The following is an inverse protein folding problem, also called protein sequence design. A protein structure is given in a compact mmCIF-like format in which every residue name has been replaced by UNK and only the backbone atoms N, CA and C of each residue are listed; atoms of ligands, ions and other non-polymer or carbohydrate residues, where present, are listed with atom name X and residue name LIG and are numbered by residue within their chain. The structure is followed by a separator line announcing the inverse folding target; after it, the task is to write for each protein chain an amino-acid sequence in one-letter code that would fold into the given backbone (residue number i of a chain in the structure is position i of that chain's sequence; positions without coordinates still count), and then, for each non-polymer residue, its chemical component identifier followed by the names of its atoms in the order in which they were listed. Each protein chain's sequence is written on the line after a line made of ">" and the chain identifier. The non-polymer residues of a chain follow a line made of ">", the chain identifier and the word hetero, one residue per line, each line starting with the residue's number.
data_IF_465980888204
#
_entry.id   IF_465980888204
#
_cell.length_a   1.000
_cell.length_b   1.000
_cell.length_c   1.000
_cell.angle_alpha   90.00
_cell.angle_beta   90.00
_cell.angle_gamma   90.00
#
_symmetry.space_group_name_H-M   'P 1'
#
loop_
_entity.id
_entity.type
_entity.pdbx_description
1 polymer ?
#
# COMPACT_ATOMS: atom_id res chain seq x y z
N UNK A 1 5.39 6.76 -4.27
CA UNK A 1 6.94 6.46 -4.11
C UNK A 1 8.16 7.65 -4.48
N UNK A 2 7.44 8.39 -5.37
CA UNK A 2 8.47 9.64 -5.14
C UNK A 2 8.69 10.53 -4.08
N UNK A 3 7.68 10.59 -3.37
CA UNK A 3 8.66 11.38 -1.95
C UNK A 3 8.83 10.30 -0.96
N UNK A 4 8.72 8.71 -1.20
CA UNK A 4 9.08 7.96 -0.18
C UNK A 4 10.52 7.79 -1.06
N UNK A 5 10.75 7.99 -1.97
CA UNK A 5 12.10 8.00 -2.00
C UNK A 5 13.16 9.68 -1.17
N UNK A 6 12.69 10.62 -1.51
CA UNK A 6 13.31 11.42 -0.82
C UNK A 6 13.40 11.52 1.17
N UNK A 7 12.40 10.59 1.34
CA UNK A 7 12.08 10.21 2.40
C UNK A 7 13.86 9.15 2.79
N UNK A 8 13.73 8.26 2.04
CA UNK A 8 14.88 7.00 2.61
C UNK A 8 15.89 7.47 2.45
N UNK A 9 16.36 8.35 1.03
CA UNK A 9 17.79 8.29 1.06
C UNK A 9 18.00 9.57 1.32
N UNK A 10 19.57 9.52 1.07
CA UNK A 10 20.82 11.18 2.06
C UNK A 10 20.92 11.68 0.68
N UNK A 11 21.10 13.15 0.64
CA UNK A 11 21.73 13.54 -0.10
C UNK A 11 22.70 13.37 -1.09
N UNK A 12 23.57 12.23 -0.77
CA UNK A 12 24.75 11.57 -2.01
C UNK A 12 23.78 11.66 -3.18
N UNK A 13 22.58 11.04 -3.47
CA UNK A 13 22.24 10.78 -4.13
C UNK A 13 21.89 12.03 -5.43
N UNK A 14 21.20 13.26 -4.45
CA UNK A 14 21.69 14.41 -5.75
C UNK A 14 22.66 14.88 -5.76
N UNK A 15 23.95 14.87 -5.40
CA UNK A 15 24.77 15.21 -5.86
C UNK A 15 26.02 14.37 -7.10
N UNK A 16 25.62 13.18 -7.11
CA UNK A 16 26.15 12.32 -7.79
C UNK A 16 24.47 11.73 -9.37
N UNK A 17 23.33 12.43 -8.93
CA UNK A 17 22.63 12.24 -10.18
C UNK A 17 21.45 13.54 -9.98
N UNK A 18 22.10 14.14 -10.30
CA UNK A 18 21.32 16.01 -10.41
C UNK A 18 20.02 16.05 -11.00
N UNK A 19 20.23 15.00 -12.07
CA UNK A 19 18.21 14.94 -13.02
C UNK A 19 17.18 13.67 -12.09
N UNK A 20 17.80 13.38 -11.34
CA UNK A 20 17.13 12.15 -9.57
C UNK A 20 15.94 13.32 -9.35
N UNK A 21 15.71 14.56 -9.22
CA UNK A 21 15.14 15.45 -8.61
C UNK A 21 14.71 16.74 -8.99
N UNK A 22 13.58 17.44 -8.92
CA UNK A 22 13.00 19.03 -9.30
C UNK A 22 13.75 19.63 -8.58
N UNK A 23 14.69 20.27 -9.64
CA UNK A 23 15.38 21.73 -9.04
C UNK A 23 14.78 22.70 -8.65
N UNK A 24 13.21 22.77 -8.74
CA UNK A 24 12.61 23.77 -8.18
C UNK A 24 11.95 23.60 -6.56
N UNK A 25 12.60 22.34 -5.69
CA UNK A 25 12.17 21.88 -4.55
C UNK A 25 13.22 22.16 -4.05
N UNK A 26 13.41 22.96 -2.80
CA UNK A 26 13.80 23.36 -1.68
C UNK A 26 14.74 22.19 -1.43
N UNK A 27 16.18 22.47 -1.51
CA UNK A 27 17.35 21.14 -1.14
C UNK A 27 16.82 20.57 0.25
N UNK A 28 16.66 21.36 1.01
CA UNK A 28 16.48 20.97 2.51
C UNK A 28 15.97 20.16 1.89
N UNK A 29 14.70 19.83 1.18
CA UNK A 29 13.43 18.54 1.36
C UNK A 29 13.11 17.51 0.52
N UNK A 30 14.93 17.30 -0.21
CA UNK A 30 15.27 16.06 -1.11
C UNK A 30 15.93 15.22 -0.54
N UNK A 31 15.95 14.36 -0.60
CA UNK A 31 17.09 13.29 -0.08
C UNK A 31 17.31 13.59 1.72
N UNK A 32 16.33 13.43 2.03
CA UNK A 32 16.10 13.82 3.71
C UNK A 32 16.59 13.18 4.72
N UNK A 33 16.77 11.20 4.12
CA UNK A 33 16.66 10.04 4.33
C UNK A 33 18.11 9.86 5.01
N UNK A 34 18.24 8.74 5.65
CA UNK A 34 19.58 8.22 5.86
C UNK A 34 20.86 6.94 5.18
N UNK A 35 19.89 6.59 4.15
CA UNK A 35 20.38 5.52 3.55
C UNK A 35 20.93 6.41 1.82
N UNK A 36 21.81 4.74 1.92
CA UNK A 36 23.05 5.41 0.44
C UNK A 36 21.85 3.75 -0.68
N UNK A 37 22.57 3.87 -1.36
CA UNK A 37 21.22 3.35 -2.78
C UNK A 37 21.49 1.42 -2.31
N UNK A 38 23.19 1.43 -1.50
CA UNK A 38 23.89 0.08 -1.39
C UNK A 38 23.75 -0.53 0.08
N UNK A 39 22.87 0.39 0.89
CA UNK A 39 22.55 -0.30 2.25
C UNK A 39 22.05 -0.95 2.55
N UNK A 40 22.57 -2.02 3.12
CA UNK A 40 21.56 -3.33 3.43
C UNK A 40 20.39 -3.09 4.43
N UNK A 41 19.31 -3.57 3.92
CA UNK A 41 17.74 -3.87 4.37
C UNK A 41 17.31 -5.46 5.25
N UNK A 42 17.31 -5.36 6.02
CA UNK A 42 16.99 -6.85 6.71
C UNK A 42 15.17 -6.93 6.32
N UNK A 43 14.75 -7.77 5.41
CA UNK A 43 13.41 -8.26 4.90
C UNK A 43 12.58 -9.25 5.21
N UNK A 44 13.02 -9.59 6.96
CA UNK A 44 13.13 -10.93 7.07
C UNK A 44 13.71 -12.39 6.93
N UNK A 45 14.00 -13.28 7.75
CA UNK A 45 13.85 -14.73 7.46
C UNK A 45 15.59 -14.75 7.70
N UNK A 46 16.20 -13.98 8.22
CA UNK A 46 17.50 -13.38 7.59
C UNK A 46 18.37 -13.23 6.36
N UNK A 47 17.08 -12.74 5.86
CA UNK A 47 17.43 -12.27 4.51
C UNK A 47 17.69 -10.74 4.01
N UNK A 48 18.53 -9.98 3.14
CA UNK A 48 19.09 -8.92 3.27
C UNK A 48 19.23 -8.80 1.53
N UNK A 49 18.32 -7.31 1.60
CA UNK A 49 18.05 -6.43 -0.01
C UNK A 49 18.88 -4.86 0.40
N UNK A 50 19.41 -4.73 -1.27
CA UNK A 50 19.80 -3.57 -1.08
C UNK A 50 18.50 -2.16 -0.80
N UNK A 51 19.01 -1.76 0.27
CA UNK A 51 17.66 0.21 -0.05
C UNK A 51 17.15 0.28 -1.66
N UNK A 52 18.34 0.90 -2.11
CA UNK A 52 18.13 0.70 -3.81
C UNK A 52 17.21 -0.38 -4.62
N UNK A 53 17.20 -1.38 -4.27
CA UNK A 53 16.80 -2.47 -4.95
C UNK A 53 15.32 -2.88 -4.37
N UNK A 54 15.33 -2.57 -2.70
CA UNK A 54 13.69 -2.64 -2.18
C UNK A 54 12.64 -1.59 -2.50
N UNK A 55 13.72 -0.13 -3.04
CA UNK A 55 12.75 0.92 -3.15
C UNK A 55 11.85 0.76 -4.89
N UNK A 56 13.09 0.48 -5.47
CA UNK A 56 12.73 -0.39 -6.97
C UNK A 56 11.85 -1.29 -7.08
N UNK A 57 11.81 -2.32 -6.12
CA UNK A 57 10.73 -3.40 -6.78
C UNK A 57 9.39 -2.85 -7.23
N UNK A 58 9.50 -3.46 -8.57
CA UNK A 58 8.16 -2.86 -9.42
C UNK A 58 6.29 -3.07 -8.73
N UNK A 59 5.88 -2.71 -8.94
CA UNK A 59 4.20 -3.04 -9.12
C UNK A 59 3.83 -3.76 -9.99
N UNK A 60 3.37 -4.99 -9.38
CA UNK A 60 2.72 -6.28 -10.28
C UNK A 60 1.42 -5.35 -10.88
N UNK A 61 1.14 -5.96 -12.21
CA UNK A 61 0.14 -5.95 -12.90
C UNK A 61 -0.95 -7.12 -12.58
N UNK A 62 -2.09 -6.38 -12.16
CA UNK A 62 -3.28 -6.99 -11.49
C UNK A 62 -3.93 -8.06 -12.76
N UNK A 63 -3.74 -7.09 -14.20
CA UNK A 63 -5.00 -7.33 -15.36
C UNK A 63 -5.36 -8.85 -15.31
N UNK A 64 -4.20 -9.88 -15.40
CA UNK A 64 -4.92 -11.30 -15.84
C UNK A 64 -5.89 -11.68 -14.71
N UNK A 65 -5.63 -11.56 -13.75
CA UNK A 65 -6.33 -11.74 -12.47
C UNK A 65 -7.57 -11.06 -12.16
N UNK A 66 -7.80 -9.86 -12.48
CA UNK A 66 -8.99 -8.84 -12.59
C UNK A 66 -9.81 -9.50 -14.15
N UNK A 67 -9.10 -9.46 -14.93
CA UNK A 67 -10.13 -10.17 -16.25
C UNK A 67 -10.53 -11.39 -15.74
N UNK A 68 -10.12 -12.71 -15.28
CA UNK A 68 -10.56 -14.04 -15.14
C UNK A 68 -11.34 -13.06 -13.76
N UNK A 69 -11.60 -13.10 -12.20
CA UNK A 69 -12.46 -12.49 -11.76
C UNK A 69 -13.90 -11.44 -12.65
N UNK A 70 -13.52 -10.53 -13.33
CA UNK A 70 -14.56 -9.91 -14.23
C UNK A 70 -15.64 -10.89 -15.12
N UNK A 71 -15.14 -11.92 -15.75
CA UNK A 71 -15.24 -13.51 -16.82
C UNK A 71 -16.27 -13.76 -15.58
N UNK A 72 -16.02 -14.10 -14.33
CA UNK A 72 -16.65 -15.05 -13.85
C UNK A 72 -18.00 -14.34 -13.14
N UNK A 73 -17.76 -13.18 -12.19
CA UNK A 73 -18.20 -12.72 -11.17
C UNK A 73 -18.65 -11.30 -11.13
N UNK A 74 -18.14 -10.79 -11.96
CA UNK A 74 -18.89 -8.88 -12.93
C UNK A 74 -19.94 -8.54 -12.19
N UNK A 75 -21.10 -9.33 -11.89
CA UNK A 75 -21.87 -8.88 -11.90
C UNK A 75 -22.76 -8.97 -10.25
N UNK A 76 -21.93 -9.81 -9.48
CA UNK A 76 -21.64 -10.05 -8.13
C UNK A 76 -20.44 -8.58 -7.28
N UNK A 77 -20.18 -8.52 -8.38
CA UNK A 77 -18.70 -7.62 -7.37
C UNK A 77 -19.69 -6.14 -7.45
N UNK A 78 -19.56 -5.84 -5.76
CA UNK A 78 -20.02 -4.29 -5.57
C UNK A 78 -19.47 -3.12 -5.80
N UNK A 79 -18.18 -3.22 -5.75
CA UNK A 79 -16.66 -2.26 -5.67
C UNK A 79 -15.35 -2.94 -5.96
N UNK A 80 -14.79 -1.97 -6.90
CA UNK A 80 -12.80 -2.41 -6.46
C UNK A 80 -12.87 -0.96 -6.94
N UNK A 81 -11.55 -0.93 -5.43
CA UNK A 81 -10.10 -0.02 -5.67
C UNK A 81 -8.90 -0.17 -5.58
N UNK A 82 -7.95 0.45 -6.67
CA UNK A 82 -7.14 0.32 -6.62
C UNK A 82 -6.42 1.82 -5.64
N UNK A 83 -5.80 0.54 -4.97
CA UNK A 83 -5.43 2.00 -3.93
C UNK A 83 -3.91 2.26 -3.86
N UNK A 84 -4.12 3.04 -4.72
CA UNK A 84 -3.05 4.24 -5.28
C UNK A 84 -2.97 5.39 -4.39
N UNK A 85 -2.58 6.69 -5.10
CA UNK A 85 -3.47 8.00 -4.41
C UNK A 85 -4.60 7.73 -3.29
N UNK A 86 -4.35 8.22 -1.93
CA UNK A 86 -5.16 7.95 -0.97
C UNK A 86 -5.23 6.26 -0.07
N UNK A 87 -4.41 5.34 -0.67
CA UNK A 87 -4.42 4.06 -0.60
C UNK A 87 -5.28 3.33 0.44
N UNK A 88 -4.86 3.23 1.33
CA UNK A 88 -6.52 2.36 2.33
C UNK A 88 -7.75 3.33 2.38
N UNK A 89 -7.57 4.63 2.48
CA UNK A 89 -8.63 5.50 2.87
C UNK A 89 -9.22 5.85 1.78
N UNK A 90 -8.85 5.45 0.50
CA UNK A 90 -9.56 5.75 -0.91
C UNK A 90 -10.84 5.54 -1.04
N UNK A 91 -11.38 4.24 -0.27
CA UNK A 91 -12.88 4.16 -0.44
C UNK A 91 -13.94 4.76 -0.29
N UNK A 92 -13.59 6.06 0.98
CA UNK A 92 -14.17 7.02 1.14
C UNK A 92 -14.67 8.03 0.27
N UNK A 93 -13.97 8.03 -1.12
CA UNK A 93 -14.53 8.97 -2.08
C UNK A 93 -15.49 8.12 -3.01
N UNK A 94 -15.66 7.12 -2.77
CA UNK A 94 -17.18 6.18 -3.70
C UNK A 94 -18.13 5.42 -2.93
N UNK A 95 -18.09 5.59 -1.49
CA UNK A 95 -19.10 5.51 -0.75
C UNK A 95 -19.56 6.62 0.44
N UNK A 96 -20.98 6.64 0.66
CA UNK A 96 -21.83 7.59 1.58
C UNK A 96 -22.37 7.40 2.85
N UNK A 97 -22.83 6.10 3.12
CA UNK A 97 -23.42 5.66 4.57
C UNK A 97 -23.38 4.04 4.89
N UNK A 98 -21.68 4.19 4.49
CA UNK A 98 -20.96 2.78 5.17
C UNK A 98 -19.55 3.09 5.81
N UNK A 99 -19.74 2.26 6.81
CA UNK A 99 -18.25 2.19 7.30
C UNK A 99 -17.70 0.54 7.15
N UNK A 100 -16.84 0.96 6.66
CA UNK A 100 -15.47 -0.31 6.32
C UNK A 100 -14.26 -0.32 7.29
N UNK A 101 -14.52 -1.54 7.46
CA UNK A 101 -13.73 -2.33 8.65
C UNK A 101 -12.66 -2.81 8.44
N UNK A 102 -11.29 -2.61 8.31
CA UNK A 102 -9.83 -3.58 7.93
C UNK A 102 -9.72 -4.05 9.13
N UNK A 103 -9.68 -5.05 9.37
CA UNK A 103 -8.97 -5.51 10.92
C UNK A 103 -8.44 -7.18 10.61
N UNK A 104 -8.07 -7.63 9.58
CA UNK A 104 -6.78 -8.55 9.07
C UNK A 104 -6.31 -8.26 8.06
N UNK A 105 -5.45 -6.87 8.32
CA UNK A 105 -4.51 -6.69 7.03
C UNK A 105 -3.56 -8.09 6.48
N UNK A 106 -2.83 -7.72 5.96
CA UNK A 106 -1.50 -8.05 5.47
C UNK A 106 -0.44 -7.68 6.65
N UNK A 107 0.65 -8.62 6.84
CA UNK A 107 2.14 -7.55 7.21
C UNK A 107 2.72 -6.68 6.53
N UNK A 108 2.40 -5.18 7.28
CA UNK A 108 3.17 -4.63 6.65
C UNK A 108 4.94 -4.69 6.12
N UNK A 109 5.11 -4.67 4.62
CA UNK A 109 6.18 -4.94 4.10
C UNK A 109 7.27 -3.93 4.37
N UNK A 110 8.77 -4.76 4.16
CA UNK A 110 9.56 -3.90 4.57
C UNK A 110 10.06 -2.57 4.10
N UNK A 111 9.52 -2.37 2.79
CA UNK A 111 9.78 -0.74 2.22
C UNK A 111 8.70 0.19 3.30
N UNK A 112 7.97 0.00 3.67
CA UNK A 112 6.42 0.93 4.14
C UNK A 112 7.41 1.15 5.77
N UNK A 113 8.04 -0.29 6.03
CA UNK A 113 8.64 -0.23 7.77
C UNK A 113 9.74 1.28 7.66
N UNK A 114 10.89 0.43 6.65
CA UNK A 114 11.63 1.68 5.95
C UNK A 114 11.01 3.24 6.00
N UNK A 115 10.29 3.14 5.30
CA UNK A 115 9.45 4.86 5.35
C UNK A 115 8.99 5.48 6.11
N UNK A 116 8.35 4.64 6.88
CA UNK A 116 8.24 5.46 8.43
C UNK A 116 9.38 5.33 9.72
N UNK A 117 10.28 4.62 9.53
CA UNK A 117 11.45 5.14 10.21
C UNK A 117 12.33 6.02 9.37
N UNK A 118 12.64 6.16 8.47
CA UNK A 118 13.25 7.34 7.94
C UNK A 118 12.31 8.65 7.87
N UNK A 119 11.40 8.61 7.67
CA UNK A 119 10.24 9.83 7.48
C UNK A 119 9.96 10.31 8.66
N UNK A 120 10.14 9.45 9.90
CA UNK A 120 9.08 9.52 11.17
C UNK A 120 7.50 10.20 11.41
N UNK A 121 7.24 10.27 10.03
CA UNK A 121 5.57 9.32 9.62
C UNK A 121 4.58 8.80 10.40
N UNK A 122 3.73 9.28 11.07
CA UNK A 122 2.80 8.60 12.00
C UNK A 122 2.11 7.62 11.51
N UNK A 123 1.98 6.31 11.88
CA UNK A 123 1.21 4.88 11.46
C UNK A 123 -0.04 5.33 10.71
N UNK A 124 -0.54 6.68 11.11
CA UNK A 124 -2.17 6.82 10.86
C UNK A 124 -2.02 7.52 9.54
N UNK A 125 -1.31 8.15 9.77
CA UNK A 125 -0.94 8.77 8.07
C UNK A 125 0.03 8.03 6.81
N UNK A 126 0.66 6.94 7.66
CA UNK A 126 1.10 5.86 6.66
C UNK A 126 0.04 5.00 6.07
N UNK A 127 -0.81 4.58 7.05
CA UNK A 127 -1.99 4.11 6.18
C UNK A 127 -2.53 5.03 5.49
N UNK A 128 -2.80 6.08 5.56
CA UNK A 128 -3.92 7.38 4.33
C UNK A 128 -2.92 7.47 3.28
N UNK A 129 -1.53 7.35 3.24
CA UNK A 129 -0.53 7.88 2.06
C UNK A 129 -0.40 6.58 1.66
N UNK A 130 -0.01 5.43 2.11
CA UNK A 130 0.66 4.31 1.31
C UNK A 130 -0.72 2.81 1.53
N UNK A 131 -0.35 2.19 0.75
CA UNK A 131 -1.49 1.03 0.48
C UNK A 131 -0.60 0.15 1.25
N UNK A 132 0.51 0.26 2.14
CA UNK A 132 0.67 -0.96 3.23
C UNK A 132 1.15 -2.03 2.61
N UNK A 133 1.13 -2.32 1.29
CA UNK A 133 1.06 -3.86 0.70
C UNK A 133 -0.29 -4.65 0.27
N UNK A 134 -1.48 -3.29 0.17
CA UNK A 134 -3.27 -3.70 0.02
C UNK A 134 -2.96 -2.88 -1.64
N UNK A 135 -2.93 -3.51 -2.77
CA UNK A 135 -2.98 -2.75 -4.04
C UNK A 135 -4.02 -2.94 -4.58
N UNK A 136 -5.41 -3.76 -4.34
CA UNK A 136 -6.41 -3.45 -4.69
C UNK A 136 -7.26 -4.56 -3.63
N UNK A 137 -8.31 -3.91 -4.08
CA UNK A 137 -9.36 -4.36 -2.63
C UNK A 137 -10.62 -4.32 -3.40
N UNK A 138 -11.73 -6.03 -3.51
CA UNK A 138 -12.44 -5.98 -3.70
C UNK A 138 -13.45 -5.95 -2.94
N UNK A 139 -14.99 -5.41 -2.99
CA UNK A 139 -15.93 -5.43 -2.21
C UNK A 139 -17.29 -6.53 -2.90
N UNK A 140 -17.41 -7.30 -2.45
CA UNK A 140 -18.12 -8.99 -2.78
C UNK A 140 -18.67 -9.30 -1.89
N UNK A 141 -20.29 -10.24 -1.98
CA UNK A 141 -20.47 -10.82 -1.24
C UNK A 141 -19.86 -12.22 -0.80
N UNK A 142 -20.11 -12.67 0.51
CA UNK A 142 -19.12 -13.54 1.13
C UNK A 142 -19.36 -14.90 0.13
N UNK A 143 -20.10 -14.98 -0.17
CA UNK A 143 -20.42 -16.30 -1.02
C UNK A 143 -19.23 -16.93 -2.13
N UNK A 144 -18.97 -15.86 -3.13
CA UNK A 144 -17.74 -15.83 -3.90
C UNK A 144 -16.27 -15.43 -3.49
N UNK A 145 -16.62 -15.07 -2.11
CA UNK A 145 -15.03 -14.90 -1.57
C UNK A 145 -13.77 -15.87 -1.73
N UNK A 146 -13.98 -16.89 -1.30
CA UNK A 146 -13.14 -18.10 -1.60
C UNK A 146 -12.44 -18.47 -2.96
N UNK A 147 -13.18 -18.06 -4.05
CA UNK A 147 -13.51 -18.44 -5.74
C UNK A 147 -12.33 -17.06 -6.06
N UNK A 148 -12.54 -16.31 -5.31
CA UNK A 148 -11.57 -14.80 -6.07
C UNK A 148 -10.52 -14.86 -5.13
N UNK A 149 -10.28 -15.57 -4.46
CA UNK A 149 -9.05 -15.82 -3.14
C UNK A 149 -8.38 -16.73 -4.39
N UNK A 150 -9.21 -17.95 -4.66
CA UNK A 150 -8.35 -19.03 -5.23
C UNK A 150 -8.07 -18.52 -6.94
N UNK A 151 -8.82 -17.54 -7.40
CA UNK A 151 -8.28 -16.66 -8.65
C UNK A 151 -7.40 -16.27 -8.19
N UNK A 152 -6.62 -15.20 -7.42
CA UNK A 152 -5.73 -14.91 -7.12
C UNK A 152 -4.26 -15.44 -6.93
N UNK A 153 -4.61 -16.90 -6.06
CA UNK A 153 -3.63 -17.99 -5.76
C UNK A 153 -3.11 -18.51 -6.67
N UNK A 154 -3.81 -18.79 -8.10
CA UNK A 154 -3.66 -19.51 -9.19
C UNK A 154 -2.40 -18.18 -10.07
N UNK A 155 -2.46 -17.16 -9.78
CA UNK A 155 -1.16 -16.35 -10.26
C UNK A 155 -0.02 -16.06 -9.28
N UNK A 156 0.05 -16.79 -8.25
CA UNK A 156 0.72 -16.95 -7.38
C UNK A 156 0.87 -15.34 -6.25
N UNK A 157 -0.44 -14.74 -6.13
CA UNK A 157 -0.90 -13.52 -5.94
C UNK A 157 -1.70 -13.79 -4.20
N UNK A 158 -0.87 -13.56 -3.23
CA UNK A 158 -1.80 -13.43 -2.67
C UNK A 158 -3.08 -13.00 -1.86
N UNK A 159 -4.09 -13.41 -1.69
CA UNK A 159 -5.66 -12.64 -1.21
C UNK A 159 -5.99 -13.17 0.03
N UNK A 160 -6.57 -11.92 0.63
CA UNK A 160 -7.31 -13.07 1.63
C UNK A 160 -8.55 -11.89 2.17
N UNK A 161 -9.08 -12.41 2.78
CA UNK A 161 -11.05 -10.87 3.56
C UNK A 161 -10.23 -10.28 4.48
N UNK A 162 -9.79 -8.81 4.10
CA UNK A 162 -9.31 -8.08 4.81
C UNK A 162 -10.02 -7.02 6.33
N UNK A 163 -11.69 -7.60 6.07
CA UNK A 163 -12.10 -6.62 6.94
C UNK A 163 -13.72 -6.90 6.14
N UNK A 164 -14.58 -5.85 6.62
CA UNK A 164 -15.77 -6.01 6.21
C UNK A 164 -16.81 -4.63 6.09
N UNK A 165 -17.97 -4.42 5.18
CA UNK A 165 -18.67 -3.19 5.40
C UNK A 165 -20.21 -3.61 6.11
N UNK A 166 -19.95 -2.29 6.58
CA UNK A 166 -21.23 -2.07 7.73
C UNK A 166 -22.01 -1.14 7.22
N UNK A 167 -23.13 -0.86 7.29
CA UNK A 167 -24.34 0.30 7.24
C UNK A 167 -23.47 1.49 8.20
N UNK A 168 -23.90 2.89 8.01
CA UNK A 168 -23.38 3.50 9.02
C UNK A 168 -24.30 4.79 8.31
N UNK A 169 -24.45 6.04 9.93
CA UNK A 169 -24.80 6.76 9.35
C UNK A 169 -23.66 8.20 8.53
N UNK A 170 -22.88 8.21 8.33
CA UNK A 170 -22.06 8.56 7.56
C UNK A 170 -20.94 7.52 7.29
N UNK A 171 -19.93 8.08 6.30
CA UNK A 171 -18.92 7.25 5.23
C UNK A 171 -17.55 7.39 6.27
N UNK A 172 -17.00 6.22 6.77
CA UNK A 172 -15.90 5.83 7.95
C UNK A 172 -15.01 4.62 7.19
N UNK A 173 -13.83 4.73 7.39
CA UNK A 173 -12.90 4.00 7.24
C UNK A 173 -12.22 3.58 8.81
N UNK A 174 -12.52 2.54 9.62
CA UNK A 174 -11.76 2.21 10.79
C UNK A 174 -10.59 0.97 10.05
N UNK A 175 -9.34 1.28 10.51
CA UNK A 175 -7.99 0.18 10.52
C UNK A 175 -7.94 -0.29 11.58
N UNK A 176 -8.05 -1.22 11.95
CA UNK A 176 -7.25 -1.71 13.04
C UNK A 176 -5.62 -2.60 12.62
N UNK A 177 -4.83 -2.49 13.67
CA UNK A 177 -3.26 -2.76 12.84
C UNK A 177 -2.63 -3.22 14.29
N UNK A 178 -1.25 -4.08 14.24
CA UNK A 178 -0.63 -3.68 15.33
C UNK A 178 0.09 -2.93 15.89
N UNK A 179 -0.12 -1.25 14.70
CA UNK A 179 0.38 -0.29 15.29
C UNK A 179 -0.98 0.81 16.18
N UNK A 180 -1.87 0.31 15.82
CA UNK A 180 -3.11 0.68 16.46
C UNK A 180 -4.55 0.87 15.45
N UNK A 181 -5.74 1.43 16.11
CA UNK A 181 -6.22 1.45 15.79
C UNK A 181 -6.70 2.98 15.54
N UNK A 182 -7.27 3.11 13.71
CA UNK A 182 -7.20 4.64 13.13
C UNK A 182 -8.75 4.85 12.28
N UNK A 183 -9.06 5.79 12.27
CA UNK A 183 -10.43 6.28 11.92
C UNK A 183 -10.30 7.90 11.17
N UNK A 184 -10.83 7.45 9.92
CA UNK A 184 -10.82 7.98 9.21
C UNK A 184 -12.19 8.85 8.39
#
# INVERSE_FOLDING_TARGET
>A
LTSARHDVFNKSIAEKYPESYDAAIPYELIFSGSKSLTDKIDIGNGQTITAGKLVLSPTRTYAPVIKQVLDGYRDQIHGMVHCSGGAQTKVLHFIDDLHIIKDNLFPVPPLFKLIHEESKTSWQEMYKVFNMGHRMELYVPQEIVQDIIDISQSFNIDAQVIGRVETSAHKQVTIRSPYGEFVY
#
